data_IF_839922136658
#
_entry.id   IF_839922136658
#
_cell.length_a   1.000
_cell.length_b   1.000
_cell.length_c   1.000
_cell.angle_alpha   90.00
_cell.angle_beta   90.00
_cell.angle_gamma   90.00
#
_symmetry.space_group_name_H-M   'P 1'
#
loop_
_entity.id
_entity.type
_entity.pdbx_description
1 polymer ?
#
# COMPACT_ATOMS: atom_id res chain seq x y z
N UNK A 1 -41.19 8.70 27.43
CA UNK A 1 -40.64 8.57 25.90
C UNK A 1 -38.94 8.02 26.00
N UNK A 2 -38.63 6.70 25.46
CA UNK A 2 -38.31 6.04 25.39
C UNK A 2 -37.27 6.57 24.30
N UNK A 3 -35.91 7.05 24.25
CA UNK A 3 -34.70 7.11 23.15
C UNK A 3 -34.68 6.15 22.55
N UNK A 4 -35.11 5.66 21.57
CA UNK A 4 -34.47 5.16 20.59
C UNK A 4 -33.19 5.21 20.19
N UNK A 5 -32.08 4.35 20.56
CA UNK A 5 -30.13 4.72 20.41
C UNK A 5 -30.74 3.53 19.03
N UNK A 6 -30.35 4.43 18.10
CA UNK A 6 -30.36 3.91 16.82
C UNK A 6 -28.62 3.35 16.87
N UNK A 7 -28.10 2.29 17.11
CA UNK A 7 -27.09 1.43 16.87
C UNK A 7 -26.58 2.00 15.59
N UNK A 8 -25.41 3.00 15.80
CA UNK A 8 -25.26 3.21 14.47
C UNK A 8 -23.91 2.42 14.37
N UNK A 9 -24.02 1.10 13.30
CA UNK A 9 -23.05 -0.02 12.74
C UNK A 9 -21.66 1.03 12.22
N UNK A 10 -20.68 0.66 12.88
CA UNK A 10 -19.16 1.26 12.46
C UNK A 10 -18.96 0.75 11.55
N UNK A 11 -18.47 2.18 10.61
CA UNK A 11 -18.11 1.89 9.49
C UNK A 11 -17.13 0.34 9.02
N UNK A 12 -17.16 -0.16 7.53
CA UNK A 12 -16.40 -1.27 7.69
C UNK A 12 -16.13 -1.31 5.94
N UNK A 13 -14.72 -2.04 5.88
CA UNK A 13 -14.24 -1.74 4.26
C UNK A 13 -15.39 -2.84 3.56
N UNK A 14 -15.56 -2.58 2.25
CA UNK A 14 -16.06 -2.63 1.32
C UNK A 14 -15.22 -4.43 1.26
N UNK A 15 -15.80 -5.62 1.19
CA UNK A 15 -15.13 -6.87 0.51
C UNK A 15 -15.62 -7.32 -0.90
N UNK A 16 -14.95 -7.40 -1.91
CA UNK A 16 -15.04 -7.89 -3.78
C UNK A 16 -14.15 -8.97 -3.99
N UNK A 17 -14.61 -10.01 -4.10
CA UNK A 17 -13.75 -11.19 -4.35
C UNK A 17 -13.46 -11.36 -5.89
N UNK A 18 -12.38 -11.32 -6.27
CA UNK A 18 -11.68 -10.99 -7.62
C UNK A 18 -12.00 -11.99 -8.49
N UNK A 19 -12.73 -13.41 -8.03
CA UNK A 19 -13.05 -14.37 -9.07
C UNK A 19 -14.61 -14.11 -9.08
N UNK A 20 -15.33 -12.97 -8.73
CA UNK A 20 -16.70 -12.72 -9.27
C UNK A 20 -16.59 -11.83 -10.86
N UNK A 21 -17.23 -12.35 -11.57
CA UNK A 21 -17.30 -11.32 -12.88
C UNK A 21 -17.95 -9.26 -12.99
N UNK A 22 -18.55 -9.53 -11.52
CA UNK A 22 -18.67 -8.74 -11.35
C UNK A 22 -17.68 -7.31 -10.66
N UNK A 23 -16.62 -7.79 -10.17
CA UNK A 23 -15.64 -7.22 -9.64
C UNK A 23 -14.90 -6.85 -10.68
N UNK A 24 -15.00 -5.17 -10.97
CA UNK A 24 -14.27 -4.64 -11.77
C UNK A 24 -13.50 -3.71 -10.95
N UNK A 25 -12.68 -2.66 -11.66
CA UNK A 25 -11.57 -1.88 -11.52
C UNK A 25 -12.59 -0.26 -10.85
N UNK A 26 -13.42 -0.07 -11.57
CA UNK A 26 -14.68 0.26 -11.19
C UNK A 26 -14.77 0.47 -9.59
N UNK A 27 -15.31 -0.85 -9.42
CA UNK A 27 -16.11 -1.01 -7.92
C UNK A 27 -15.11 -1.02 -6.98
N UNK A 28 -13.79 -1.25 -7.58
CA UNK A 28 -13.06 -1.17 -6.14
C UNK A 28 -12.38 0.60 -6.41
N UNK A 29 -12.71 1.39 -7.01
CA UNK A 29 -12.26 2.44 -7.13
C UNK A 29 -13.23 3.59 -6.15
N UNK A 30 -14.71 2.71 -6.21
CA UNK A 30 -16.07 3.25 -5.57
C UNK A 30 -15.77 3.19 -4.46
N UNK A 31 -15.49 1.74 -4.07
CA UNK A 31 -15.13 1.70 -2.94
C UNK A 31 -13.75 2.32 -1.85
N UNK A 32 -12.85 2.19 -2.42
CA UNK A 32 -12.23 3.08 -2.09
C UNK A 32 -12.52 4.59 -1.74
N UNK A 33 -12.76 5.62 -2.95
CA UNK A 33 -13.39 6.90 -2.79
C UNK A 33 -14.32 6.45 -1.27
N UNK A 34 -15.27 5.58 -1.08
CA UNK A 34 -16.07 5.89 0.17
C UNK A 34 -15.65 5.44 1.00
N UNK A 35 -14.68 4.63 1.65
CA UNK A 35 -14.12 4.13 2.59
C UNK A 35 -12.61 3.96 2.90
N UNK A 36 -12.34 4.72 1.72
CA UNK A 36 -10.46 4.88 1.98
C UNK A 36 -9.30 3.61 1.63
N UNK A 37 -10.44 2.53 1.44
CA UNK A 37 -9.37 1.33 1.28
C UNK A 37 -10.64 0.39 0.90
N UNK A 38 -10.30 -0.85 0.29
CA UNK A 38 -11.71 -2.08 -0.16
C UNK A 38 -10.42 -3.44 0.09
N UNK A 39 -11.72 -4.50 0.38
CA UNK A 39 -10.54 -6.30 0.80
C UNK A 39 -10.87 -6.61 -0.58
N UNK A 40 -10.16 -6.86 -1.57
CA UNK A 40 -9.93 -7.96 -2.29
C UNK A 40 -10.01 -9.11 -1.95
N UNK A 41 -10.90 -10.15 -2.31
CA UNK A 41 -10.64 -11.85 -2.14
C UNK A 41 -10.03 -12.12 -3.39
N UNK A 42 -9.09 -13.17 -3.23
CA UNK A 42 -8.80 -14.12 -3.94
C UNK A 42 -8.05 -13.22 -4.89
N UNK A 43 -7.23 -12.24 -4.57
CA UNK A 43 -6.60 -11.21 -5.52
C UNK A 43 -5.72 -11.95 -6.13
N UNK A 44 -4.77 -12.59 -5.52
CA UNK A 44 -3.97 -13.91 -6.33
C UNK A 44 -4.25 -15.05 -5.78
N UNK A 45 -3.84 -15.90 -6.65
CA UNK A 45 -4.16 -17.53 -6.30
C UNK A 45 -3.49 -18.27 -4.63
N UNK A 46 -4.21 -18.92 -3.78
CA UNK A 46 -3.05 -19.52 -2.88
C UNK A 46 -1.92 -20.24 -3.21
N UNK A 47 -1.99 -20.76 -4.48
CA UNK A 47 -0.32 -21.27 -4.93
C UNK A 47 0.71 -20.07 -4.92
N UNK A 48 0.58 -19.32 -6.08
CA UNK A 48 1.10 -17.95 -6.12
C UNK A 48 1.52 -17.18 -4.47
N UNK A 49 0.82 -17.29 -3.72
CA UNK A 49 1.34 -16.70 -2.03
C UNK A 49 1.58 -17.85 -1.47
N UNK A 50 1.70 -19.09 -1.60
CA UNK A 50 2.51 -20.38 -1.07
C UNK A 50 4.02 -20.10 -1.74
N UNK A 51 3.65 -19.73 -2.94
CA UNK A 51 5.12 -19.90 -3.94
C UNK A 51 5.62 -18.25 -3.60
N UNK A 52 5.20 -17.04 -3.36
CA UNK A 52 6.10 -16.59 -2.63
C UNK A 52 6.55 -16.24 -1.47
N UNK A 53 5.91 -17.32 -0.56
CA UNK A 53 6.20 -17.48 0.87
C UNK A 53 7.51 -18.23 0.75
N UNK A 54 7.50 -19.42 0.39
CA UNK A 54 8.94 -20.01 -0.30
C UNK A 54 9.68 -19.25 -1.03
N UNK A 55 9.28 -18.53 -1.81
CA UNK A 55 10.66 -17.69 -2.31
C UNK A 55 11.58 -16.91 -1.49
N UNK A 56 10.51 -16.20 -0.34
CA UNK A 56 10.72 -15.44 0.99
C UNK A 56 11.44 -15.98 1.74
N UNK A 57 11.34 -17.48 2.10
CA UNK A 57 11.37 -18.07 3.43
C UNK A 57 13.28 -18.15 3.66
N UNK A 58 14.23 -18.44 2.53
CA UNK A 58 15.56 -18.01 2.76
C UNK A 58 16.12 -16.86 3.40
N UNK A 59 14.79 -15.62 2.75
CA UNK A 59 15.85 -14.08 3.36
C UNK A 59 15.14 -13.84 4.72
N UNK A 60 13.99 -14.33 5.49
CA UNK A 60 13.29 -14.83 6.97
C UNK A 60 14.07 -15.17 7.85
N UNK A 61 14.73 -16.36 7.32
CA UNK A 61 15.38 -16.76 7.83
C UNK A 61 16.89 -16.68 7.86
N UNK A 62 17.58 -16.01 7.40
CA UNK A 62 18.56 -15.10 7.93
C UNK A 62 18.36 -13.88 8.29
N UNK A 63 17.22 -13.35 8.39
CA UNK A 63 16.82 -11.78 8.93
C UNK A 63 17.34 -11.68 10.75
N UNK A 64 17.79 -10.62 10.52
CA UNK A 64 18.72 -9.71 12.10
C UNK A 64 17.64 -9.45 12.89
N UNK A 65 17.46 -9.23 14.07
CA UNK A 65 16.86 -8.44 14.81
C UNK A 65 17.30 -6.99 14.66
N UNK A 66 16.12 -5.93 14.23
CA UNK A 66 16.82 -4.79 14.06
C UNK A 66 17.73 -3.93 15.27
N UNK A 67 18.49 -3.93 15.19
CA UNK A 67 19.35 -3.01 16.25
C UNK A 67 19.64 -2.16 16.71
N UNK A 68 18.15 -1.25 15.72
CA UNK A 68 18.32 0.16 16.15
C UNK A 68 17.26 0.37 17.05
N UNK A 69 16.51 -0.38 17.49
CA UNK A 69 15.29 -0.79 18.09
C UNK A 69 14.38 0.94 18.28
N UNK A 70 14.04 0.78 16.63
CA UNK A 70 13.39 2.05 16.00
C UNK A 70 12.37 3.00 17.15
N UNK A 71 11.10 2.06 17.81
CA UNK A 71 10.01 2.54 18.27
C UNK A 71 10.01 2.00 19.81
N UNK A 72 9.63 2.96 20.99
CA UNK A 72 10.03 2.84 21.77
C UNK A 72 10.08 3.20 23.13
N UNK A 73 11.01 3.03 24.04
CA UNK A 73 10.53 3.79 25.16
C UNK A 73 10.86 5.48 25.42
N UNK A 74 11.50 6.17 25.19
CA UNK A 74 11.15 7.47 25.40
C UNK A 74 11.20 8.40 24.13
N UNK A 75 11.26 7.50 22.48
CA UNK A 75 12.07 8.51 21.60
C UNK A 75 11.60 9.99 21.12
N UNK A 76 12.42 10.73 20.94
CA UNK A 76 11.56 12.18 20.12
C UNK A 76 12.62 12.49 19.20
N UNK A 77 12.90 12.99 17.99
CA UNK A 77 13.99 13.68 17.19
C UNK A 77 13.04 14.92 16.26
N UNK A 78 14.30 15.31 15.57
CA UNK A 78 13.78 16.72 15.41
C UNK A 78 14.76 17.15 14.35
N UNK A 79 14.74 17.63 12.74
CA UNK A 79 15.51 18.58 12.42
C UNK A 79 14.90 19.42 11.21
N UNK A 80 15.13 20.76 10.71
CA UNK A 80 15.20 21.55 10.23
C UNK A 80 13.07 22.06 10.26
N UNK A 81 12.19 21.01 10.63
CA UNK A 81 10.83 21.11 10.37
C UNK A 81 10.33 23.04 10.50
N UNK A 82 9.81 23.47 8.91
CA UNK A 82 10.20 24.61 8.87
C UNK A 82 11.01 25.28 9.44
N UNK A 83 11.88 25.18 9.77
CA UNK A 83 12.86 24.61 11.35
C UNK A 83 12.40 25.86 12.35
N UNK A 84 11.04 24.60 12.83
CA UNK A 84 10.38 24.85 14.13
C UNK A 84 9.28 25.37 13.94
N UNK A 85 8.84 25.82 12.73
CA UNK A 85 7.54 26.73 12.59
C UNK A 85 6.31 26.20 12.17
N UNK A 86 5.44 27.37 13.08
CA UNK A 86 3.74 26.85 13.02
C UNK A 86 2.88 25.97 11.88
N UNK A 87 3.89 25.88 11.10
CA UNK A 87 3.02 25.64 9.43
C UNK A 87 3.99 24.19 9.17
N UNK A 88 4.55 23.48 9.62
CA UNK A 88 5.08 22.07 8.94
C UNK A 88 3.89 21.32 8.69
N UNK A 89 3.22 21.80 7.99
CA UNK A 89 1.49 21.81 7.46
C UNK A 89 1.80 20.77 5.82
N UNK A 90 2.04 19.54 6.17
CA UNK A 90 1.31 18.37 5.61
C UNK A 90 -0.19 18.00 5.53
N UNK A 91 -0.70 18.95 4.93
CA UNK A 91 -2.14 18.50 5.39
C UNK A 91 -2.27 17.19 4.91
N UNK A 92 -3.39 16.77 5.72
CA UNK A 92 -3.88 15.32 5.05
C UNK A 92 -5.11 15.62 3.71
N UNK A 93 -4.25 15.66 3.22
CA UNK A 93 -5.01 16.45 1.76
C UNK A 93 -5.92 15.06 1.24
N UNK A 94 -6.89 15.36 1.24
CA UNK A 94 -8.20 14.81 1.20
C UNK A 94 -8.27 14.84 -0.26
N UNK A 95 -7.91 15.81 -0.57
CA UNK A 95 -8.17 16.28 -1.90
C UNK A 95 -7.07 15.23 -3.30
N UNK A 96 -5.58 15.12 -2.84
CA UNK A 96 -4.80 14.55 -3.71
C UNK A 96 -3.98 13.50 -2.55
N UNK A 97 -4.81 12.14 -2.72
CA UNK A 97 -3.89 10.99 -1.73
C UNK A 97 -2.67 10.57 -3.38
N UNK A 98 -1.54 10.94 -2.71
CA UNK A 98 0.05 10.43 -3.25
C UNK A 98 0.54 9.10 -3.26
N UNK A 99 -0.12 8.37 -2.30
CA UNK A 99 -0.24 7.23 -2.45
C UNK A 99 -1.22 5.95 -2.35
N UNK A 100 -1.26 4.90 -2.84
CA UNK A 100 -1.58 3.81 -2.92
C UNK A 100 -1.07 2.25 -1.67
N UNK A 101 -1.23 2.07 -1.33
CA UNK A 101 -0.78 0.74 -0.24
C UNK A 101 -1.64 -0.96 -0.89
N UNK A 102 -1.02 -1.61 -1.24
CA UNK A 102 -1.64 -2.79 -1.56
C UNK A 102 -0.68 -4.11 -0.61
N UNK A 103 -1.45 -4.20 0.69
CA UNK A 103 -1.19 -5.42 1.06
C UNK A 103 -1.58 -6.93 1.02
N UNK A 104 -0.68 -7.88 0.45
CA UNK A 104 -1.34 -9.35 0.45
C UNK A 104 -1.07 -9.80 1.70
N UNK A 105 -2.08 -11.09 1.84
CA UNK A 105 -1.60 -12.03 2.85
C UNK A 105 -1.05 -13.41 2.38
N UNK A 106 0.34 -13.88 3.07
CA UNK A 106 1.02 -14.84 2.65
C UNK A 106 0.25 -15.55 3.33
N UNK A 107 0.24 -14.90 4.91
CA UNK A 107 -0.17 -16.03 6.32
C UNK A 107 -1.92 -15.57 6.31
N UNK A 108 -2.51 -16.03 7.14
CA UNK A 108 -4.10 -15.55 7.50
C UNK A 108 -3.94 -14.74 8.54
N UNK A 109 -4.06 -13.43 7.98
CA UNK A 109 -4.53 -12.08 8.64
C UNK A 109 -6.06 -12.23 9.99
N UNK A 110 -5.78 -12.41 11.02
CA UNK A 110 -6.71 -12.27 12.25
C UNK A 110 -6.17 -10.93 12.80
N UNK A 111 -7.23 -10.27 13.39
CA UNK A 111 -7.40 -9.62 14.57
C UNK A 111 -6.03 -9.88 15.73
N UNK A 112 -6.01 -11.14 16.47
CA UNK A 112 -5.12 -11.11 17.02
C UNK A 112 -4.02 -10.65 16.46
N UNK A 113 -3.63 -11.84 15.41
CA UNK A 113 -2.05 -12.05 15.12
C UNK A 113 -1.54 -10.85 14.29
N UNK A 114 -2.65 -9.14 14.20
CA UNK A 114 -2.20 -7.84 13.90
C UNK A 114 -1.96 -8.13 12.19
N UNK A 115 -3.24 -8.20 12.15
CA UNK A 115 -3.57 -7.98 10.83
C UNK A 115 -3.79 -6.53 10.79
N UNK A 116 -3.50 -5.85 9.53
CA UNK A 116 -3.19 -4.71 9.22
C UNK A 116 -4.93 -3.81 9.84
N UNK A 117 -4.71 -2.79 10.54
CA UNK A 117 -6.03 -1.96 11.24
C UNK A 117 -5.84 -0.54 10.07
N UNK A 118 -7.23 -0.42 9.83
CA UNK A 118 -7.55 0.97 9.30
C UNK A 118 -8.57 1.70 9.61
N UNK A 119 -9.11 2.52 9.45
CA UNK A 119 -10.22 3.48 9.95
C UNK A 119 -11.10 3.93 8.73
N UNK A 120 -12.39 3.56 8.53
CA UNK A 120 -13.19 4.12 7.56
C UNK A 120 -13.47 5.40 7.23
N UNK A 121 -13.67 5.85 6.23
CA UNK A 121 -13.88 7.01 5.15
C UNK A 121 -12.56 8.36 5.95
N UNK A 122 -11.57 7.68 7.04
CA UNK A 122 -10.74 9.05 7.39
C UNK A 122 -9.87 9.73 6.48
N UNK A 123 -10.27 8.94 4.96
CA UNK A 123 -9.08 9.72 4.02
C UNK A 123 -10.06 10.66 3.76
N UNK A 124 -11.36 11.27 3.76
CA UNK A 124 -12.06 12.53 4.01
C UNK A 124 -11.74 13.24 5.08
N UNK A 125 -11.54 13.38 6.49
CA UNK A 125 -11.09 14.02 7.61
C UNK A 125 -10.58 14.96 6.99
N UNK A 126 -10.52 15.99 8.03
CA UNK A 126 -9.66 17.39 8.04
C UNK A 126 -8.09 16.29 8.71
N UNK A 127 -7.24 17.72 8.65
CA UNK A 127 -6.08 17.39 9.38
C UNK A 127 -5.90 17.80 10.66
N UNK A 128 -6.94 17.87 11.25
CA UNK A 128 -7.28 18.46 12.73
C UNK A 128 -7.44 17.13 13.61
N UNK A 129 -8.35 16.06 12.90
CA UNK A 129 -9.06 15.32 13.36
C UNK A 129 -8.17 13.89 13.60
N UNK A 130 -7.81 12.81 14.55
CA UNK A 130 -7.19 12.01 15.17
C UNK A 130 -8.36 10.82 15.45
N UNK A 131 -7.83 9.76 14.81
CA UNK A 131 -8.54 8.40 14.89
C UNK A 131 -8.39 7.69 16.53
N UNK A 132 -9.40 7.23 17.00
CA UNK A 132 -9.83 6.76 18.48
C UNK A 132 -9.09 5.08 17.86
N UNK A 133 -8.96 4.41 19.15
CA UNK A 133 -8.78 2.67 18.93
C UNK A 133 -10.11 2.38 18.40
N UNK A 134 -11.12 2.31 18.88
CA UNK A 134 -12.56 2.01 18.50
C UNK A 134 -13.23 2.14 17.13
N UNK A 135 -12.28 2.90 16.69
CA UNK A 135 -12.88 3.64 15.32
C UNK A 135 -11.84 2.52 13.93
N UNK A 136 -11.17 1.84 14.82
CA UNK A 136 -10.07 1.23 13.45
C UNK A 136 -10.77 -0.41 13.58
N UNK A 137 -10.66 -1.12 12.27
CA UNK A 137 -10.75 -1.65 11.83
C UNK A 137 -9.78 -2.82 11.61
N UNK A 138 -9.83 -4.21 12.04
CA UNK A 138 -8.81 -5.14 11.26
C UNK A 138 -9.03 -5.70 10.07
N UNK A 139 -8.67 -5.19 9.13
CA UNK A 139 -8.60 -5.78 7.95
C UNK A 139 -7.78 -7.57 7.46
N UNK A 140 -8.90 -8.66 8.06
CA UNK A 140 -8.77 -9.56 8.67
C UNK A 140 -9.02 -10.42 6.49
N UNK A 141 -8.10 -10.98 6.44
CA UNK A 141 -7.43 -11.84 4.87
C UNK A 141 -7.30 -13.73 5.07
N UNK A 142 -7.75 -13.95 4.39
CA UNK A 142 -6.89 -15.08 4.19
C UNK A 142 -5.78 -14.87 2.90
N UNK A 143 -4.87 -16.07 2.52
CA UNK A 143 -3.87 -16.05 2.01
C UNK A 143 -4.47 -15.64 0.49
N UNK A 144 -3.72 -15.07 0.05
CA UNK A 144 -3.85 -14.89 -1.26
C UNK A 144 -4.97 -13.06 -1.48
N UNK A 145 -5.99 -12.80 -0.01
CA UNK A 145 -6.58 -11.50 -0.23
C UNK A 145 -5.45 -10.43 -0.10
N UNK A 146 -5.94 -9.13 -0.64
CA UNK A 146 -5.16 -8.24 -0.42
C UNK A 146 -6.29 -6.81 0.19
N UNK A 147 -5.92 -6.29 1.08
CA UNK A 147 -5.99 -4.89 1.45
C UNK A 147 -5.32 -3.62 0.47
N UNK A 148 -6.05 -3.32 -0.47
CA UNK A 148 -6.22 -2.01 -1.12
C UNK A 148 -6.27 -0.36 -0.20
N UNK A 149 -5.45 0.59 -0.16
CA UNK A 149 -5.95 1.81 0.52
C UNK A 149 -5.26 2.87 -0.08
N UNK A 150 -5.65 3.69 0.24
CA UNK A 150 -5.63 5.06 -0.04
C UNK A 150 -3.86 5.83 1.02
N UNK A 151 -2.72 6.19 0.77
CA UNK A 151 -1.95 6.72 1.46
C UNK A 151 -2.64 7.46 2.77
N UNK A 152 -3.14 8.28 2.55
CA UNK A 152 -4.33 9.00 3.83
C UNK A 152 -5.14 8.76 4.34
N UNK A 153 -5.62 7.37 4.28
CA UNK A 153 -6.23 6.40 5.10
C UNK A 153 -5.50 6.50 6.68
N UNK A 154 -5.85 6.86 7.49
CA UNK A 154 -5.44 6.21 9.17
C UNK A 154 -5.25 5.26 8.81
N UNK A 155 -3.80 4.75 9.26
CA UNK A 155 -3.89 2.79 9.12
C UNK A 155 -2.51 2.55 9.94
N UNK A 156 -2.23 1.22 10.48
CA UNK A 156 -1.56 0.83 10.94
C UNK A 156 -0.61 -0.95 11.13
N UNK A 157 -0.06 -1.61 11.53
CA UNK A 157 0.05 -2.33 11.58
C UNK A 157 -0.17 -2.86 12.92
N UNK A 158 -1.87 -3.83 12.77
CA UNK A 158 -2.06 -4.37 14.32
C UNK A 158 -1.18 -5.29 15.25
N UNK A 159 -1.64 -5.05 16.69
CA UNK A 159 -0.59 -5.26 17.82
C UNK A 159 -0.75 -7.10 17.56
N UNK A 160 0.43 -7.75 17.31
CA UNK A 160 0.37 -9.17 17.28
C UNK A 160 0.46 -9.98 18.58
N UNK A 161 -0.38 -10.37 19.05
CA UNK A 161 -0.84 -11.00 20.71
C UNK A 161 -0.51 -12.26 21.12
N UNK A 162 -0.53 -13.34 19.69
CA UNK A 162 -0.08 -14.49 19.79
C UNK A 162 1.29 -15.10 20.09
N UNK A 163 1.54 -16.08 20.85
CA UNK A 163 2.50 -16.41 21.20
C UNK A 163 3.75 -16.98 20.12
N UNK A 164 2.80 -17.48 18.91
CA UNK A 164 3.69 -18.81 18.50
C UNK A 164 3.16 -18.25 16.87
N UNK A 165 2.77 -17.17 16.58
CA UNK A 165 2.19 -17.08 15.15
C UNK A 165 2.83 -15.77 14.30
N UNK A 166 3.63 -16.04 13.28
CA UNK A 166 4.27 -14.82 12.05
C UNK A 166 3.21 -14.41 11.31
N UNK A 167 2.97 -13.29 11.27
CA UNK A 167 2.17 -12.53 10.23
C UNK A 167 2.96 -12.24 8.84
N UNK A 168 2.80 -12.96 7.94
CA UNK A 168 3.88 -12.57 6.41
C UNK A 168 2.70 -12.22 5.85
N UNK A 169 3.46 -10.83 5.40
CA UNK A 169 2.40 -10.35 4.18
C UNK A 169 3.12 -9.35 3.34
N UNK A 170 3.05 -9.37 1.57
CA UNK A 170 3.62 -8.76 0.98
C UNK A 170 3.19 -7.07 0.70
N UNK A 171 3.66 -6.12 0.97
CA UNK A 171 3.20 -5.08 0.87
C UNK A 171 3.75 -4.18 -0.08
N UNK A 172 2.75 -3.79 -0.94
CA UNK A 172 3.20 -2.70 -2.58
C UNK A 172 2.62 -2.00 -2.37
N UNK A 173 3.83 -0.42 -1.98
CA UNK A 173 3.26 1.01 -2.36
C UNK A 173 3.99 1.89 -3.27
N UNK A 174 2.46 2.36 -3.59
CA UNK A 174 2.89 3.30 -5.42
C UNK A 174 2.49 4.58 -5.02
N UNK A 175 3.33 5.28 -5.26
CA UNK A 175 3.43 6.50 -5.48
C UNK A 175 3.26 7.10 -6.91
N UNK A 176 3.03 8.54 -6.89
CA UNK A 176 2.76 9.39 -8.10
C UNK A 176 3.94 9.63 -8.88
N UNK A 177 3.90 9.51 -10.06
CA UNK A 177 5.68 9.30 -10.87
C UNK A 177 6.23 10.84 -10.50
N UNK A 178 5.48 11.66 -10.07
CA UNK A 178 6.27 13.12 -10.04
C UNK A 178 6.88 12.85 -8.16
N UNK A 179 7.02 12.03 -7.51
CA UNK A 179 7.05 11.68 -6.13
C UNK A 179 8.25 10.72 -6.38
N UNK A 180 9.10 10.80 -5.18
CA UNK A 180 10.69 9.61 -5.38
C UNK A 180 9.91 8.28 -4.43
N UNK A 181 9.88 7.11 -4.88
CA UNK A 181 9.60 5.94 -4.40
C UNK A 181 11.04 6.10 -3.23
N UNK A 182 10.12 4.92 -2.22
CA UNK A 182 11.44 4.72 -0.76
C UNK A 182 11.92 4.10 -1.57
N UNK A 183 12.26 3.04 -2.24
CA UNK A 183 13.07 2.44 -2.82
C UNK A 183 13.12 2.40 -4.06
N UNK A 184 14.46 2.83 -4.25
CA UNK A 184 15.29 2.49 -5.59
C UNK A 184 15.02 1.88 -6.41
N UNK A 185 13.91 1.33 -7.08
CA UNK A 185 13.72 -0.08 -7.91
C UNK A 185 14.72 -0.17 -8.92
N UNK A 186 14.95 1.09 -9.79
CA UNK A 186 16.60 0.94 -10.52
C UNK A 186 17.99 0.70 -10.01
N UNK A 187 18.01 0.47 -9.28
CA UNK A 187 19.51 0.03 -8.36
C UNK A 187 19.35 -1.32 -7.78
N UNK A 188 17.71 -1.57 -7.38
CA UNK A 188 17.44 -2.65 -6.44
C UNK A 188 17.08 -3.97 -7.47
N UNK A 189 16.98 -3.55 -8.60
CA UNK A 189 16.26 -4.91 -10.10
C UNK A 189 17.46 -4.98 -10.74
N UNK A 190 18.26 -5.66 -11.09
CA UNK A 190 19.05 -5.91 -11.95
C UNK A 190 18.45 -5.62 -13.54
N UNK A 191 18.79 -5.39 -14.17
CA UNK A 191 18.56 -4.40 -15.74
C UNK A 191 18.33 -5.67 -16.11
N UNK A 192 19.16 -6.92 -16.49
CA UNK A 192 19.03 -8.39 -17.19
C UNK A 192 17.29 -8.93 -16.70
N UNK A 193 17.41 -8.99 -15.43
CA UNK A 193 15.85 -9.13 -14.52
C UNK A 193 14.54 -8.45 -15.36
N UNK A 194 14.99 -6.89 -14.99
CA UNK A 194 14.08 -5.73 -15.56
C UNK A 194 13.18 -6.41 -17.02
N UNK A 195 14.51 -7.06 -18.19
CA UNK A 195 14.20 -7.10 -19.55
C UNK A 195 12.68 -8.04 -19.41
N UNK A 196 13.01 -9.51 -18.56
CA UNK A 196 12.26 -10.30 -18.75
C UNK A 196 10.80 -10.11 -18.18
N UNK A 197 10.66 -9.02 -17.60
CA UNK A 197 9.21 -8.76 -17.21
C UNK A 197 8.44 -8.10 -18.18
N UNK A 198 7.01 -8.30 -18.04
CA UNK A 198 5.78 -7.35 -18.85
C UNK A 198 5.96 -6.10 -18.83
N UNK A 199 6.14 -5.66 -20.00
CA UNK A 199 5.99 -3.85 -20.06
C UNK A 199 5.05 -3.44 -18.69
N UNK A 200 3.87 -3.65 -18.55
CA UNK A 200 3.40 -2.63 -17.23
C UNK A 200 4.31 -3.14 -15.83
N UNK A 201 5.35 -4.03 -16.14
CA UNK A 201 5.89 -4.28 -14.59
C UNK A 201 7.24 -3.62 -14.77
N UNK A 202 7.58 -3.27 -15.67
CA UNK A 202 8.06 -2.48 -16.41
C UNK A 202 8.18 -0.70 -15.89
N UNK A 203 7.43 -0.77 -16.43
CA UNK A 203 6.57 1.01 -16.29
C UNK A 203 6.28 1.15 -14.71
N UNK A 204 6.07 -0.04 -14.22
CA UNK A 204 5.21 0.10 -12.06
C UNK A 204 7.06 0.04 -11.68
N UNK A 205 8.67 -0.47 -12.15
CA UNK A 205 9.82 -0.36 -11.40
C UNK A 205 10.18 1.15 -12.13
N UNK A 206 9.57 2.04 -12.58
CA UNK A 206 10.06 3.45 -13.14
C UNK A 206 10.38 3.68 -14.63
N UNK A 207 10.58 3.02 -15.49
CA UNK A 207 11.21 3.31 -16.89
C UNK A 207 10.11 3.84 -17.70
N UNK A 208 8.66 3.60 -17.49
CA UNK A 208 7.88 4.53 -18.24
C UNK A 208 7.80 6.48 -17.74
N UNK A 209 7.90 7.33 -18.67
CA UNK A 209 7.33 8.42 -19.03
C UNK A 209 6.40 9.20 -17.55
N UNK A 210 6.74 9.73 -17.25
CA UNK A 210 5.08 10.69 -16.55
C UNK A 210 5.14 11.66 -17.56
N UNK A 211 4.13 12.13 -18.42
CA UNK A 211 4.07 13.04 -18.80
C UNK A 211 3.79 14.53 -18.32
N UNK A 212 3.92 15.69 -18.75
CA UNK A 212 4.86 15.99 -19.97
C UNK A 212 6.28 15.59 -19.99
N UNK A 213 6.87 15.40 -18.56
CA UNK A 213 8.58 15.36 -18.54
C UNK A 213 9.15 15.01 -17.94
N UNK A 214 8.58 14.05 -17.13
CA UNK A 214 9.52 13.34 -15.94
C UNK A 214 9.75 11.87 -16.34
N UNK A 215 11.49 11.34 -16.39
CA UNK A 215 11.44 10.08 -16.71
C UNK A 215 11.99 9.77 -17.78
N UNK A 216 12.69 10.93 -18.50
CA UNK A 216 13.51 9.95 -19.93
C UNK A 216 14.97 9.73 -19.38
N UNK A 217 15.50 9.09 -20.08
CA UNK A 217 16.86 8.66 -21.01
C UNK A 217 17.33 9.03 -21.98
N UNK A 218 18.28 9.99 -21.85
CA UNK A 218 18.86 10.86 -22.88
C UNK A 218 18.01 11.40 -24.12
N UNK A 219 16.95 12.06 -23.16
CA UNK A 219 15.99 12.66 -23.88
C UNK A 219 14.64 11.91 -24.65
N UNK A 220 15.00 10.19 -24.38
CA UNK A 220 13.91 9.16 -24.91
C UNK A 220 13.47 8.63 -24.27
N UNK A 221 12.22 7.73 -24.15
CA UNK A 221 10.93 6.90 -23.58
C UNK A 221 12.59 5.69 -22.92
N UNK A 222 12.87 5.49 -21.74
CA UNK A 222 13.65 4.27 -21.45
C UNK A 222 12.79 3.07 -21.75
N UNK A 223 11.49 2.93 -21.94
CA UNK A 223 10.49 1.90 -22.78
C UNK A 223 11.22 1.44 -23.79
N UNK A 224 11.29 2.47 -24.76
CA UNK A 224 11.88 2.15 -26.23
C UNK A 224 13.16 1.47 -26.26
N UNK A 225 14.41 2.52 -25.30
CA UNK A 225 15.57 2.44 -25.24
C UNK A 225 16.27 0.99 -24.82
N UNK A 226 15.25 0.92 -23.88
CA UNK A 226 15.52 -0.27 -23.13
C UNK A 226 15.61 -1.45 -23.33
N UNK A 227 13.97 -1.63 -23.30
CA UNK A 227 12.94 -2.76 -23.74
C UNK A 227 12.68 -3.10 -25.03
N UNK A 228 13.38 -2.33 -25.73
CA UNK A 228 12.51 -2.14 -27.10
C UNK A 228 10.85 -2.35 -27.33
N UNK A 229 10.06 -1.48 -26.10
CA UNK A 229 8.65 -1.66 -26.12
C UNK A 229 7.70 -0.65 -26.78
N UNK A 230 7.51 -0.55 -27.98
CA UNK A 230 6.66 0.32 -28.60
C UNK A 230 5.14 -0.07 -28.56
N UNK A 231 3.80 1.04 -27.52
CA UNK A 231 2.79 0.61 -27.53
C UNK A 231 2.00 2.13 -27.14
N UNK A 232 0.75 1.95 -26.59
CA UNK A 232 -0.36 3.60 -26.46
C UNK A 232 0.36 3.81 -25.63
N UNK A 233 1.69 3.92 -24.42
CA UNK A 233 1.84 4.58 -23.18
C UNK A 233 3.40 5.23 -23.96
N UNK A 234 3.58 4.94 -25.18
CA UNK A 234 4.80 5.58 -25.63
C UNK A 234 4.89 6.89 -25.97
N UNK A 235 5.78 7.53 -25.78
CA UNK A 235 6.39 9.02 -25.90
C UNK A 235 7.79 9.14 -26.74
N UNK A 236 7.00 9.37 -28.01
CA UNK A 236 8.05 10.17 -29.01
C UNK A 236 8.49 11.44 -28.77
N UNK A 237 9.48 11.37 -28.93
CA UNK A 237 9.79 13.18 -28.32
C UNK A 237 10.36 13.50 -30.12
#
# INVERSE_FOLDING_TARGET
MASLSTATTKPTFARLDAAEPSTTPQNLIEAIKRDGGVIVENFISRQLADQIKADLKPHFDSDIPDKSGFFPVTTQRATGLFNISDADYHPHDKELPVMIGCVTALTKTTKENGATIGVPGSHLWDSERRPYDEEAVPAELEPGDAFIFLGNLWHAGGKNITQNEYRETVGIFLCKPTLRPAENQFLMVPLERARQLKPQAQRLLGYGICKPSLGFMNYQDPMQVLFGVEDEETVVM
#
